data_IF_533216756890
#
_entry.id   IF_533216756890
#
_cell.length_a   1.000
_cell.length_b   1.000
_cell.length_c   1.000
_cell.angle_alpha   90.00
_cell.angle_beta   90.00
_cell.angle_gamma   90.00
#
_symmetry.space_group_name_H-M   'P 1'
#
loop_
_entity.id
_entity.type
_entity.pdbx_description
1 polymer ?
#
# COMPACT_ATOMS: atom_id res chain seq x y z
N UNK A 1 11.50 -30.32 10.54
CA UNK A 1 11.41 -28.73 10.02
C UNK A 1 9.93 -28.60 9.72
N UNK A 2 8.99 -28.01 10.34
CA UNK A 2 7.91 -28.26 9.45
C UNK A 2 7.52 -26.59 9.08
N UNK A 3 6.95 -26.61 7.89
CA UNK A 3 6.61 -25.03 6.81
C UNK A 3 5.47 -25.76 6.37
N UNK A 4 4.44 -24.84 7.11
CA UNK A 4 3.15 -25.20 6.27
C UNK A 4 2.65 -23.42 5.97
N UNK A 5 1.83 -23.34 4.88
CA UNK A 5 1.33 -22.34 4.21
C UNK A 5 -0.35 -22.66 4.54
N UNK A 6 -0.61 -21.76 5.37
CA UNK A 6 -2.50 -22.04 5.70
C UNK A 6 -3.22 -20.59 5.30
N UNK A 7 -4.21 -20.73 4.58
CA UNK A 7 -5.10 -19.59 4.27
C UNK A 7 -6.31 -19.99 5.22
N UNK A 8 -6.17 -19.02 6.50
CA UNK A 8 -7.31 -19.00 7.41
C UNK A 8 -8.54 -18.75 6.45
N UNK A 9 -9.84 -19.93 6.82
CA UNK A 9 -10.84 -19.22 6.15
C UNK A 9 -11.98 -19.10 7.97
N UNK A 10 -11.47 -19.39 8.91
CA UNK A 10 -12.36 -19.14 9.80
C UNK A 10 -11.49 -18.29 11.00
N UNK A 11 -11.38 -17.71 12.24
CA UNK A 11 -10.61 -17.11 13.11
C UNK A 11 -10.00 -18.35 13.82
N UNK A 12 -10.38 -19.33 14.02
CA UNK A 12 -9.21 -20.43 14.57
C UNK A 12 -8.70 -21.62 13.50
N UNK A 13 -7.54 -21.52 13.48
CA UNK A 13 -6.80 -22.45 13.07
C UNK A 13 -6.57 -23.98 14.07
N UNK A 14 -6.19 -24.85 13.62
CA UNK A 14 -6.10 -26.50 14.80
C UNK A 14 -4.85 -27.39 13.39
N UNK A 15 -3.98 -27.23 13.68
CA UNK A 15 -3.57 -28.35 13.00
C UNK A 15 -2.78 -29.51 13.97
N UNK A 16 -2.36 -30.88 13.33
CA UNK A 16 -1.63 -31.96 13.86
C UNK A 16 -0.40 -31.81 14.51
N UNK A 17 0.05 -32.11 15.30
CA UNK A 17 1.81 -31.79 15.62
C UNK A 17 2.36 -33.62 15.51
N UNK A 18 3.77 -33.70 14.54
CA UNK A 18 3.83 -34.32 14.72
C UNK A 18 4.51 -35.24 15.73
N UNK A 19 4.21 -36.40 16.15
CA UNK A 19 4.70 -37.32 17.48
C UNK A 19 5.88 -36.86 18.17
N UNK A 20 6.95 -36.41 17.15
CA UNK A 20 8.05 -36.84 17.54
C UNK A 20 8.49 -34.79 18.34
N UNK A 21 7.65 -34.02 17.82
CA UNK A 21 7.58 -32.58 18.48
C UNK A 21 6.71 -32.73 19.73
N UNK A 22 6.20 -33.98 20.20
CA UNK A 22 5.40 -33.54 21.81
C UNK A 22 6.26 -33.74 23.09
N UNK A 23 5.94 -32.97 23.43
CA UNK A 23 6.79 -33.09 24.82
C UNK A 23 8.06 -32.06 24.84
N UNK A 24 7.95 -31.08 23.29
CA UNK A 24 9.19 -30.35 23.65
C UNK A 24 8.63 -28.67 23.19
N UNK A 25 9.34 -27.83 23.47
CA UNK A 25 8.63 -26.28 23.45
C UNK A 25 9.25 -25.99 21.69
N UNK A 26 7.68 -25.34 21.40
CA UNK A 26 7.84 -25.01 19.99
C UNK A 26 7.18 -23.74 20.16
N UNK A 27 8.09 -22.80 19.20
CA UNK A 27 8.14 -21.53 18.65
C UNK A 27 7.33 -21.30 17.36
N UNK A 28 6.22 -20.70 17.26
CA UNK A 28 5.29 -20.45 16.36
C UNK A 28 5.56 -18.98 15.91
N UNK A 29 5.66 -18.87 14.50
CA UNK A 29 5.70 -17.35 14.31
C UNK A 29 5.08 -17.49 12.95
N UNK A 30 3.71 -16.05 13.49
CA UNK A 30 2.68 -15.86 12.41
C UNK A 30 3.18 -14.79 11.58
N UNK A 31 3.53 -15.04 9.95
CA UNK A 31 3.35 -13.55 9.20
C UNK A 31 2.55 -13.49 8.12
N UNK A 32 1.87 -12.72 7.91
CA UNK A 32 0.62 -12.09 6.93
C UNK A 32 1.33 -12.31 5.50
N UNK A 33 1.65 -13.06 4.96
CA UNK A 33 2.09 -13.31 3.18
C UNK A 33 1.97 -12.03 2.47
N UNK A 34 0.68 -11.32 3.10
CA UNK A 34 0.67 -9.96 2.27
C UNK A 34 0.91 -8.66 2.95
N UNK A 35 1.48 -8.66 4.21
CA UNK A 35 1.49 -7.87 5.04
C UNK A 35 2.20 -6.43 4.66
N UNK A 36 2.24 -6.22 3.50
CA UNK A 36 2.95 -4.98 2.80
C UNK A 36 2.19 -4.23 1.55
N UNK A 37 1.12 -5.57 1.56
CA UNK A 37 0.07 -4.80 0.19
C UNK A 37 -0.83 -4.56 1.38
N UNK A 38 -0.75 -3.28 2.04
CA UNK A 38 -1.86 -2.75 2.49
C UNK A 38 -2.97 -2.21 1.12
N UNK A 39 -4.02 -2.79 1.79
CA UNK A 39 -5.14 -2.28 0.45
C UNK A 39 -5.32 -1.31 0.66
N UNK A 40 -4.75 -0.35 -0.40
CA UNK A 40 -4.78 0.95 -0.33
C UNK A 40 -5.83 1.17 -0.74
N UNK A 41 -6.93 1.68 0.43
CA UNK A 41 -8.31 2.48 0.15
C UNK A 41 -7.98 2.90 -0.83
N UNK A 42 -8.69 2.54 -1.83
CA UNK A 42 -8.26 3.34 -3.04
C UNK A 42 -8.75 4.87 -2.51
N UNK A 43 -7.64 5.46 -2.49
CA UNK A 43 -7.88 7.10 -2.18
C UNK A 43 -8.63 7.91 -3.53
N UNK A 44 -9.86 7.32 -3.69
CA UNK A 44 -10.78 8.12 -4.72
C UNK A 44 -10.64 9.98 -3.89
N UNK A 45 -9.58 10.70 -4.29
CA UNK A 45 -9.70 11.74 -4.58
C UNK A 45 -8.43 12.27 -5.88
N UNK A 46 -9.02 12.28 -6.90
CA UNK A 46 -8.59 12.80 -8.00
C UNK A 46 -8.72 14.07 -7.39
N UNK A 47 -7.57 14.51 -7.55
CA UNK A 47 -7.49 16.18 -6.91
C UNK A 47 -7.20 16.74 -8.53
N UNK A 48 -8.53 17.11 -8.89
CA UNK A 48 -8.47 18.33 -9.84
C UNK A 48 -7.79 19.58 -9.79
N UNK A 49 -7.03 20.01 -9.92
CA UNK A 49 -6.79 21.36 -10.26
C UNK A 49 -7.79 22.04 -11.14
N UNK A 50 -8.51 22.54 -10.96
CA UNK A 50 -9.23 23.84 -11.72
C UNK A 50 -8.02 24.76 -11.68
N UNK A 51 -7.35 24.41 -12.82
CA UNK A 51 -6.66 25.46 -13.61
C UNK A 51 -7.48 26.19 -14.35
N UNK A 52 -7.78 27.61 -13.84
CA UNK A 52 -8.28 28.76 -14.09
C UNK A 52 -7.80 28.98 -16.03
N UNK A 53 -8.01 28.27 -16.57
CA UNK A 53 -8.02 28.99 -18.23
C UNK A 53 -8.32 30.02 -18.43
N UNK A 54 -7.01 31.15 -18.49
CA UNK A 54 -6.91 32.21 -18.66
C UNK A 54 -7.01 32.18 -20.41
N UNK A 55 -7.46 32.88 -21.37
CA UNK A 55 -7.52 33.09 -22.63
C UNK A 55 -6.53 33.87 -22.68
N UNK A 56 -5.25 33.50 -23.28
CA UNK A 56 -3.84 33.39 -23.86
C UNK A 56 -3.92 34.06 -25.11
N UNK A 57 -4.92 33.91 -25.62
CA UNK A 57 -4.75 34.71 -27.35
C UNK A 57 -4.42 35.87 -27.62
N UNK A 58 -3.49 36.13 -27.68
CA UNK A 58 -2.59 37.42 -28.08
C UNK A 58 -1.64 37.63 -26.83
N UNK A 59 -1.42 36.99 -25.67
CA UNK A 59 -0.64 37.30 -24.74
C UNK A 59 0.65 36.76 -24.95
N UNK A 60 1.56 38.24 -24.94
CA UNK A 60 2.98 37.81 -26.09
C UNK A 60 4.13 38.31 -24.59
N UNK A 61 4.29 37.59 -23.80
CA UNK A 61 5.40 37.65 -22.83
C UNK A 61 6.37 39.11 -23.12
N UNK A 62 6.48 40.51 -23.01
CA UNK A 62 7.66 41.07 -22.57
C UNK A 62 8.45 40.75 -21.31
N UNK A 63 9.85 40.43 -22.13
CA UNK A 63 10.91 40.46 -21.04
C UNK A 63 10.96 41.53 -20.83
N UNK A 64 11.45 42.48 -21.50
CA UNK A 64 11.75 44.27 -21.00
C UNK A 64 10.77 44.78 -19.87
N UNK A 65 9.40 44.54 -19.58
CA UNK A 65 8.91 44.64 -18.85
C UNK A 65 9.32 44.46 -17.35
N UNK A 66 9.00 43.07 -17.72
CA UNK A 66 9.55 42.06 -16.53
C UNK A 66 10.98 42.43 -15.93
N UNK A 67 12.00 42.95 -16.68
CA UNK A 67 13.25 43.16 -16.04
C UNK A 67 13.72 44.98 -15.68
N UNK A 68 12.67 45.36 -15.99
CA UNK A 68 12.49 47.20 -15.74
C UNK A 68 13.06 46.68 -13.59
N UNK A 69 13.48 47.23 -13.29
CA UNK A 69 13.95 47.28 -11.62
C UNK A 69 14.60 47.94 -11.44
#
# INVERSE_FOLDING_TARGET
MIHTIVIPNKQTISFDIPKDYVGKQIEVIAFAKDEGIVNEKQAKKKVTFSALSIDTRGYKFNRDEANER
#
